data_IF_537389910521
#
_entry.id   IF_537389910521
#
_cell.length_a   1.000
_cell.length_b   1.000
_cell.length_c   1.000
_cell.angle_alpha   90.00
_cell.angle_beta   90.00
_cell.angle_gamma   90.00
#
_symmetry.space_group_name_H-M   'P 1'
#
loop_
_entity.id
_entity.type
_entity.pdbx_description
1 polymer ?
#
# COMPACT_ATOMS: atom_id res chain seq x y z
N UNK A 1 -20.16 -31.11 -16.46
CA UNK A 1 -19.54 -29.89 -15.95
C UNK A 1 -18.41 -29.98 -14.93
N UNK A 2 -17.24 -29.88 -15.47
CA UNK A 2 -16.61 -29.52 -14.14
C UNK A 2 -16.49 -28.16 -13.27
N UNK A 3 -17.19 -28.43 -12.55
CA UNK A 3 -17.08 -27.04 -11.30
C UNK A 3 -15.30 -26.91 -11.43
N UNK A 4 -15.50 -25.59 -11.96
CA UNK A 4 -13.92 -24.70 -12.18
C UNK A 4 -13.77 -24.33 -10.41
N UNK A 5 -12.91 -25.20 -9.85
CA UNK A 5 -12.41 -24.80 -8.56
C UNK A 5 -12.15 -22.96 -8.44
N UNK A 6 -12.59 -22.52 -7.98
CA UNK A 6 -12.54 -20.83 -7.86
C UNK A 6 -10.73 -21.07 -6.98
N UNK A 7 -9.69 -20.09 -8.01
CA UNK A 7 -8.44 -20.11 -7.20
C UNK A 7 -8.44 -19.12 -6.23
N UNK A 8 -8.04 -19.37 -4.91
CA UNK A 8 -7.89 -18.49 -3.97
C UNK A 8 -7.22 -17.54 -4.10
N UNK A 9 -7.59 -16.38 -2.98
CA UNK A 9 -7.02 -15.14 -2.81
C UNK A 9 -6.24 -15.32 -1.52
N UNK A 10 -4.74 -15.26 -1.57
CA UNK A 10 -3.98 -15.02 -0.47
C UNK A 10 -3.84 -13.70 -0.06
N UNK A 11 -3.66 -13.76 1.22
CA UNK A 11 -3.49 -12.58 1.97
C UNK A 11 -2.32 -12.59 2.34
N UNK A 12 -1.37 -11.64 2.46
CA UNK A 12 0.13 -11.92 3.40
C UNK A 12 1.03 -10.89 3.71
N UNK A 13 1.66 -10.38 4.99
CA UNK A 13 2.51 -9.27 4.87
C UNK A 13 3.93 -9.75 4.65
N UNK A 14 4.79 -8.70 4.01
CA UNK A 14 5.86 -9.10 4.55
C UNK A 14 6.44 -8.09 5.55
N UNK A 15 5.47 -7.36 6.15
CA UNK A 15 6.65 -6.58 7.55
C UNK A 15 5.32 -5.98 8.24
N UNK A 16 5.13 -5.72 8.99
CA UNK A 16 4.25 -5.05 9.99
C UNK A 16 2.94 -5.59 11.01
N UNK A 17 3.47 -7.04 11.17
CA UNK A 17 2.54 -7.68 12.26
C UNK A 17 3.27 -7.96 13.74
N UNK A 18 2.70 -7.57 14.28
CA UNK A 18 2.99 -7.51 15.76
C UNK A 18 4.16 -6.53 15.71
N UNK A 19 4.23 -5.36 14.82
CA UNK A 19 5.75 -4.41 15.04
C UNK A 19 5.17 -3.14 14.76
N UNK A 20 5.18 -1.88 14.79
CA UNK A 20 5.19 -1.07 14.28
C UNK A 20 6.22 -0.33 13.27
N UNK A 21 6.01 -0.14 11.71
CA UNK A 21 6.53 0.11 11.03
C UNK A 21 6.88 -1.49 10.35
N UNK A 22 7.30 -0.50 8.85
CA UNK A 22 7.92 -1.57 8.33
C UNK A 22 6.29 -2.00 7.48
N UNK A 23 5.37 -1.65 7.41
CA UNK A 23 3.82 -1.60 6.96
C UNK A 23 4.32 -2.08 5.81
N UNK A 24 4.01 -3.65 5.14
CA UNK A 24 3.76 -3.63 3.63
C UNK A 24 2.87 -4.99 3.89
N UNK A 25 1.88 -5.33 3.10
CA UNK A 25 0.85 -6.08 3.09
C UNK A 25 0.66 -6.27 0.96
N UNK A 26 0.41 -7.66 1.03
CA UNK A 26 0.12 -8.13 -0.59
C UNK A 26 -1.85 -8.89 -0.31
N UNK A 27 -1.93 -8.34 -1.55
CA UNK A 27 -3.09 -9.51 -1.99
C UNK A 27 -2.66 -9.93 -3.21
N UNK A 28 -2.79 -11.32 -3.13
CA UNK A 28 -2.65 -12.16 -4.96
C UNK A 28 -3.69 -13.05 -5.06
N UNK A 29 -4.15 -13.44 -6.20
CA UNK A 29 -5.14 -14.07 -7.02
C UNK A 29 -4.76 -13.81 -7.96
N UNK A 30 -4.84 -15.27 -8.58
CA UNK A 30 -4.30 -16.03 -9.51
C UNK A 30 -2.64 -15.55 -10.01
N UNK A 31 -2.04 -14.87 -10.92
CA UNK A 31 -1.08 -14.11 -11.58
C UNK A 31 -1.15 -12.57 -11.16
N UNK A 32 -2.04 -11.96 -10.31
CA UNK A 32 -2.17 -11.01 -9.82
C UNK A 32 -2.04 -10.56 -9.05
N UNK A 33 -0.94 -9.90 -7.74
CA UNK A 33 -0.19 -9.23 -6.92
C UNK A 33 -0.08 -7.99 -7.20
N UNK A 34 -0.91 -7.14 -5.63
CA UNK A 34 -1.10 -5.93 -5.55
C UNK A 34 -0.84 -5.95 -4.10
N UNK A 35 0.09 -4.76 -4.05
CA UNK A 35 1.10 -4.29 -3.09
C UNK A 35 0.45 -2.88 -2.37
N UNK A 36 0.24 -3.18 -0.64
CA UNK A 36 -0.02 -2.21 0.02
C UNK A 36 1.22 -1.63 0.76
N UNK A 37 1.20 -0.39 0.61
CA UNK A 37 2.59 0.08 1.46
C UNK A 37 3.67 -0.78 1.35
N UNK A 38 4.94 0.33 1.86
CA UNK A 38 6.34 -0.41 2.01
C UNK A 38 6.88 0.66 2.81
N UNK A 39 7.29 0.08 3.81
CA UNK A 39 7.49 1.23 5.03
C UNK A 39 8.68 0.84 5.58
N UNK A 40 9.56 1.14 6.20
CA UNK A 40 10.58 1.12 7.27
C UNK A 40 10.61 0.87 8.59
N UNK A 41 11.33 0.34 9.61
CA UNK A 41 11.08 0.89 10.90
C UNK A 41 12.66 1.22 11.56
N UNK A 42 12.85 1.59 12.15
CA UNK A 42 14.17 2.42 12.74
C UNK A 42 14.40 1.50 13.98
N UNK A 43 15.59 0.71 13.59
CA UNK A 43 16.45 -0.02 15.30
C UNK A 43 16.56 0.61 15.99
N UNK A 44 15.93 -0.45 17.03
CA UNK A 44 16.10 0.23 18.51
C UNK A 44 17.31 -0.46 18.86
N UNK A 45 17.92 0.87 20.29
CA UNK A 45 19.39 1.31 20.51
C UNK A 45 20.50 0.27 20.58
N UNK A 46 20.44 -1.36 20.11
CA UNK A 46 21.54 -2.15 19.99
C UNK A 46 22.09 -2.54 18.97
N UNK A 47 21.20 -2.69 17.49
CA UNK A 47 22.19 -2.35 16.24
C UNK A 47 23.17 -0.87 15.85
N UNK A 48 23.78 -1.14 16.52
CA UNK A 48 25.34 0.28 15.97
C UNK A 48 25.21 0.08 14.56
N UNK A 49 25.13 1.07 13.50
CA UNK A 49 25.62 1.01 12.63
C UNK A 49 24.35 0.67 11.31
N UNK A 50 23.10 0.25 11.85
CA UNK A 50 21.94 -0.21 11.15
C UNK A 50 21.07 1.22 11.46
N UNK A 51 21.26 2.04 10.03
CA UNK A 51 19.95 3.14 9.90
C UNK A 51 18.74 2.84 9.95
N UNK A 52 18.19 1.78 9.18
CA UNK A 52 17.10 1.28 8.41
C UNK A 52 16.70 -0.42 8.74
N UNK A 53 15.03 -0.52 8.87
CA UNK A 53 14.97 -2.27 8.93
C UNK A 53 13.98 -1.98 7.97
N UNK A 54 14.15 -2.79 7.00
CA UNK A 54 12.98 -2.52 5.62
C UNK A 54 12.50 -3.92 5.31
N UNK A 55 11.24 -4.40 5.10
CA UNK A 55 10.51 -5.53 4.69
C UNK A 55 11.73 -6.37 3.61
N UNK A 56 11.94 -8.14 3.87
CA UNK A 56 12.19 -8.85 2.53
C UNK A 56 11.21 -8.97 1.44
N UNK A 57 12.03 -8.42 0.35
CA UNK A 57 11.44 -8.25 -0.92
C UNK A 57 11.89 -9.68 -2.03
N UNK A 58 12.78 -10.86 -1.14
CA UNK A 58 12.64 -11.88 -2.38
C UNK A 58 11.43 -12.18 -2.38
N UNK A 59 10.66 -12.73 -1.78
CA UNK A 59 9.00 -13.39 -2.52
C UNK A 59 8.90 -12.56 -3.53
N UNK A 60 8.70 -10.80 -3.34
CA UNK A 60 8.70 -10.39 -4.47
C UNK A 60 9.12 -10.43 -6.17
N UNK A 61 10.41 -10.56 -5.74
CA UNK A 61 11.66 -10.68 -6.65
C UNK A 61 11.14 -11.73 -7.62
N UNK A 62 11.03 -12.83 -6.88
CA UNK A 62 10.59 -14.26 -7.34
C UNK A 62 9.38 -14.31 -8.41
N UNK A 63 8.28 -13.28 -7.95
CA UNK A 63 6.89 -13.65 -8.56
C UNK A 63 6.73 -11.94 -9.37
N UNK A 64 7.88 -11.02 -9.52
CA UNK A 64 8.00 -10.21 -10.29
C UNK A 64 7.16 -9.38 -11.09
N UNK A 65 6.96 -10.69 -11.90
CA UNK A 65 5.93 -10.60 -13.45
C UNK A 65 3.89 -10.24 -12.98
N UNK A 66 4.41 -11.29 -11.79
CA UNK A 66 2.67 -10.78 -11.30
C UNK A 66 2.16 -9.86 -10.57
N UNK A 67 3.11 -8.48 -10.29
CA UNK A 67 3.01 -7.22 -9.86
C UNK A 67 2.47 -6.71 -10.65
N UNK A 68 0.98 -6.10 -10.06
CA UNK A 68 0.50 -5.15 -10.92
C UNK A 68 0.85 -3.90 -10.45
N UNK A 69 0.34 -3.04 -9.26
CA UNK A 69 0.98 -1.87 -8.67
C UNK A 69 1.21 -2.05 -7.55
N UNK A 70 2.24 -0.84 -6.60
CA UNK A 70 1.90 -0.59 -5.08
C UNK A 70 1.16 0.68 -5.19
N UNK A 71 0.43 -0.13 -4.06
CA UNK A 71 -0.97 1.26 -3.83
C UNK A 71 -0.53 2.09 -2.37
N UNK A 72 -0.11 2.99 -1.99
CA UNK A 72 0.25 3.66 -0.72
C UNK A 72 -0.75 4.25 -0.11
N UNK A 73 -0.92 4.22 1.33
CA UNK A 73 -2.37 4.63 2.37
C UNK A 73 -1.87 5.98 2.33
N UNK A 74 -0.68 6.59 3.05
CA UNK A 74 -0.24 7.65 3.18
C UNK A 74 1.11 8.09 3.59
N UNK A 75 1.83 9.00 3.57
CA UNK A 75 2.82 9.51 3.15
C UNK A 75 4.20 9.25 4.78
N UNK A 76 4.10 8.61 5.69
CA UNK A 76 4.41 8.35 6.98
C UNK A 76 5.74 7.53 6.14
N UNK A 77 7.06 7.52 6.91
CA UNK A 77 8.12 6.68 6.56
C UNK A 77 8.03 5.01 7.18
N UNK A 78 7.00 4.33 8.20
CA UNK A 78 6.54 3.17 8.22
C UNK A 78 5.79 2.95 7.51
N UNK A 79 5.26 3.74 5.92
CA UNK A 79 4.67 3.16 4.99
C UNK A 79 5.37 3.76 3.88
N UNK A 80 5.77 4.75 3.49
CA UNK A 80 6.73 4.70 2.22
C UNK A 80 8.04 4.73 2.25
N UNK A 81 9.00 4.56 3.27
CA UNK A 81 10.18 5.28 3.86
C UNK A 81 11.10 3.73 3.25
N UNK A 82 10.36 2.22 2.83
CA UNK A 82 11.15 1.42 1.95
C UNK A 82 11.06 1.53 0.23
N UNK A 83 10.33 2.27 -0.30
CA UNK A 83 9.99 2.66 -1.53
C UNK A 83 11.32 2.56 -1.99
N UNK A 84 12.57 3.40 -1.96
CA UNK A 84 13.62 3.80 -2.59
C UNK A 84 14.55 1.96 -2.84
N UNK A 85 13.93 1.14 -1.44
CA UNK A 85 14.98 0.09 -1.36
C UNK A 85 13.73 -1.15 -2.41
N UNK A 86 13.08 -0.84 -2.52
CA UNK A 86 12.10 -1.80 -2.85
C UNK A 86 12.19 -1.63 -4.62
N UNK A 87 12.15 -0.31 -5.33
CA UNK A 87 12.66 -0.09 -6.44
C UNK A 87 14.38 -0.21 -6.88
N UNK A 88 15.47 -0.44 -6.15
CA UNK A 88 16.21 -1.13 -6.44
C UNK A 88 16.07 -2.46 -6.62
N UNK A 89 15.18 -3.34 -6.18
CA UNK A 89 15.45 -4.65 -6.15
C UNK A 89 13.94 -5.18 -6.76
N UNK A 90 13.38 -4.88 -6.95
CA UNK A 90 11.94 -5.24 -7.57
C UNK A 90 11.52 -4.17 -8.34
N UNK A 91 11.30 -4.35 -9.89
CA UNK A 91 10.79 -4.09 -11.04
C UNK A 91 8.78 -3.64 -10.50
N UNK A 92 8.54 -2.35 -10.19
CA UNK A 92 7.55 -2.16 -9.84
C UNK A 92 6.67 -1.33 -11.14
N UNK A 93 5.54 -1.79 -11.62
CA UNK A 93 4.98 -1.62 -13.11
C UNK A 93 4.66 0.06 -12.04
N UNK A 94 3.66 0.71 -11.18
CA UNK A 94 3.19 1.86 -11.29
C UNK A 94 3.31 1.67 -9.58
N UNK A 95 3.37 3.22 -9.28
CA UNK A 95 3.01 3.27 -7.95
C UNK A 95 1.70 4.56 -7.66
N UNK A 96 0.81 4.13 -7.45
CA UNK A 96 -0.60 4.89 -6.58
C UNK A 96 -0.62 5.18 -5.56
N UNK A 97 -0.83 6.60 -5.18
CA UNK A 97 -0.19 7.11 -3.58
C UNK A 97 -1.62 8.89 -3.94
N UNK A 98 -1.53 8.96 -2.61
CA UNK A 98 -1.85 10.39 -2.50
C UNK A 98 -1.37 11.72 -3.03
N UNK A 99 -2.14 12.59 -3.28
CA UNK A 99 -1.03 13.56 -3.94
C UNK A 99 -0.01 13.90 -2.67
N UNK A 100 -0.28 14.21 -1.54
CA UNK A 100 1.07 14.47 -0.50
C UNK A 100 2.11 13.62 -0.62
N UNK A 101 1.75 12.52 -0.37
CA UNK A 101 2.73 10.76 0.00
C UNK A 101 3.44 11.21 -1.78
N UNK A 102 2.85 11.16 -2.84
CA UNK A 102 3.22 11.61 -4.36
C UNK A 102 4.68 12.50 -4.21
N UNK A 103 4.45 13.77 -3.75
CA UNK A 103 5.39 14.72 -3.35
C UNK A 103 6.87 13.99 -2.22
N UNK A 104 6.62 13.16 -1.36
CA UNK A 104 7.43 12.77 -0.32
C UNK A 104 7.87 11.71 -1.35
N UNK A 105 7.73 11.06 -1.46
CA UNK A 105 7.84 9.71 -2.60
C UNK A 105 9.36 10.55 -3.54
N UNK A 106 8.87 11.28 -4.10
CA UNK A 106 9.41 11.99 -4.77
C UNK A 106 10.94 12.29 -4.60
N UNK A 107 10.77 13.39 -3.77
CA UNK A 107 11.98 13.62 -3.06
C UNK A 107 12.94 12.63 -2.31
N UNK A 108 12.12 11.75 -1.72
CA UNK A 108 13.32 10.49 -1.29
C UNK A 108 13.90 9.53 -2.22
N UNK A 109 13.10 9.59 -4.03
CA UNK A 109 13.85 9.09 -5.10
C UNK A 109 15.20 9.65 -5.28
N UNK A 110 14.63 11.19 -5.56
CA UNK A 110 15.31 12.21 -5.77
C UNK A 110 17.16 11.84 -5.00
N UNK A 111 16.60 12.30 -3.59
CA UNK A 111 17.42 12.06 -2.83
C UNK A 111 19.09 10.85 -2.60
N UNK A 112 17.83 10.09 -3.31
CA UNK A 112 18.68 8.57 -3.31
C UNK A 112 19.39 8.02 -5.14
N UNK A 113 19.34 9.23 -6.02
CA UNK A 113 19.11 9.19 -7.43
C UNK A 113 18.60 8.07 -8.46
N UNK A 114 17.99 7.82 -7.40
CA UNK A 114 16.28 6.93 -8.44
C UNK A 114 15.44 7.68 -9.31
N UNK A 115 15.47 7.19 -10.62
CA UNK A 115 14.30 8.02 -11.67
C UNK A 115 13.37 6.99 -11.78
N UNK A 116 11.96 7.18 -11.24
CA UNK A 116 10.74 6.80 -11.53
C UNK A 116 10.02 7.20 -11.69
N UNK A 117 9.23 6.75 -12.99
CA UNK A 117 8.03 7.82 -13.84
C UNK A 117 6.61 7.90 -13.15
N UNK A 118 6.78 6.28 -13.45
CA UNK A 118 5.57 5.48 -12.86
C UNK A 118 4.43 6.18 -11.62
N UNK A 119 4.46 7.42 -10.97
CA UNK A 119 3.95 7.51 -10.23
C UNK A 119 2.37 8.36 -10.29
N UNK A 120 1.02 7.82 -9.84
CA UNK A 120 0.40 8.23 -10.52
C UNK A 120 -0.80 8.61 -9.10
N UNK A 121 -1.10 9.75 -9.13
CA UNK A 121 -2.20 10.22 -7.73
C UNK A 121 -3.21 10.12 -8.23
N UNK A 122 -3.82 9.64 -6.79
CA UNK A 122 -5.30 8.83 -6.83
C UNK A 122 -6.35 9.57 -5.48
N UNK A 123 -7.23 10.10 -6.18
CA UNK A 123 -8.13 10.31 -4.82
C UNK A 123 -9.64 8.82 -4.46
N UNK A 124 -10.03 9.62 -3.94
CA UNK A 124 -11.57 8.91 -3.52
C UNK A 124 -12.65 8.48 -4.54
N UNK A 125 -12.42 8.96 -5.83
CA UNK A 125 -13.37 8.76 -7.23
C UNK A 125 -12.54 7.61 -8.31
N UNK A 126 -10.97 7.55 -7.75
CA UNK A 126 -10.37 6.68 -8.61
C UNK A 126 -10.58 5.09 -8.20
N UNK A 127 -10.66 4.27 -9.17
CA UNK A 127 -10.85 2.98 -9.75
C UNK A 127 -10.15 2.55 -10.48
N UNK A 128 -8.75 1.25 -9.90
CA UNK A 128 -8.46 0.56 -10.63
C UNK A 128 -8.56 -0.75 -11.11
N UNK A 129 -8.72 -1.13 -12.41
CA UNK A 129 -9.09 -2.44 -12.09
C UNK A 129 -7.88 -2.96 -12.98
N UNK A 130 -7.63 -4.63 -12.71
CA UNK A 130 -7.04 -5.33 -13.46
C UNK A 130 -7.48 -6.72 -13.64
N UNK A 131 -7.46 -7.39 -14.34
CA UNK A 131 -8.29 -8.13 -14.79
C UNK A 131 -9.17 -9.21 -13.85
N UNK A 132 -8.66 -9.58 -12.51
CA UNK A 132 -9.16 -9.85 -11.63
C UNK A 132 -9.17 -9.27 -10.38
N UNK A 133 -8.57 -8.14 -9.98
CA UNK A 133 -8.25 -7.39 -9.20
C UNK A 133 -8.76 -6.09 -9.07
N UNK A 134 -9.63 -5.45 -8.06
CA UNK A 134 -10.21 -4.14 -8.87
C UNK A 134 -9.73 -3.16 -7.12
N UNK A 135 -8.77 -2.30 -7.55
CA UNK A 135 -8.74 -1.28 -6.12
C UNK A 135 -9.75 -0.05 -6.25
N UNK A 136 -9.87 0.24 -5.02
CA UNK A 136 -10.79 1.47 -4.56
C UNK A 136 -10.01 2.33 -3.07
N UNK A 137 -10.71 3.40 -3.15
CA UNK A 137 -10.34 4.61 -2.24
C UNK A 137 -10.88 5.00 -1.52
N UNK A 138 -11.03 5.06 -0.13
CA UNK A 138 -11.87 6.16 1.13
C UNK A 138 -10.93 6.74 1.95
N UNK A 139 -11.52 8.04 2.03
CA UNK A 139 -10.48 8.58 3.00
C UNK A 139 -10.73 8.29 4.14
N UNK A 140 -9.56 8.27 5.52
CA UNK A 140 -9.71 8.44 6.97
C UNK A 140 -8.72 10.00 7.34
N UNK A 141 -8.75 10.24 8.24
CA UNK A 141 -8.51 10.67 8.82
C UNK A 141 -7.11 10.03 10.25
N UNK A 142 -6.13 11.01 9.98
CA UNK A 142 -4.81 10.58 10.36
C UNK A 142 -4.23 11.53 11.05
N UNK A 143 -2.59 11.76 11.63
CA UNK A 143 -1.86 12.67 11.61
C UNK A 143 -1.09 13.47 10.84
N UNK A 144 -1.32 12.58 9.58
CA UNK A 144 -0.87 13.56 8.33
C UNK A 144 -2.11 13.98 7.70
N UNK A 145 -2.02 14.84 6.17
CA UNK A 145 -2.41 15.39 5.52
C UNK A 145 -3.10 13.62 4.52
N UNK A 146 -4.22 14.03 3.70
CA UNK A 146 -4.86 13.19 2.72
C UNK A 146 -3.93 11.34 2.93
N UNK A 147 -4.56 11.26 4.01
CA UNK A 147 -4.32 9.76 4.25
C UNK A 147 -5.54 8.82 4.14
N UNK A 148 -5.80 7.56 3.30
CA UNK A 148 -6.78 6.67 2.56
C UNK A 148 -6.58 5.39 2.92
N UNK A 149 -7.51 4.82 3.51
CA UNK A 149 -8.00 3.28 3.08
C UNK A 149 -7.86 2.93 1.78
N UNK A 150 -7.26 1.36 1.75
CA UNK A 150 -7.24 1.00 0.35
C UNK A 150 -8.56 -0.36 0.21
N UNK A 151 -9.68 -0.22 -0.81
CA UNK A 151 -10.02 -1.19 -0.76
C UNK A 151 -9.86 -2.11 -1.98
N UNK A 152 -9.83 -3.38 -1.70
CA UNK A 152 -8.87 -4.30 -2.98
C UNK A 152 -9.91 -5.88 -3.24
N UNK A 153 -11.01 -5.48 -4.24
CA UNK A 153 -11.81 -6.01 -4.54
C UNK A 153 -11.22 -7.63 -5.34
N UNK A 154 -11.44 -8.68 -4.81
CA UNK A 154 -11.07 -10.05 -5.98
C UNK A 154 -12.52 -10.70 -5.75
N UNK A 155 -12.79 -12.32 -6.88
CA UNK A 155 -13.37 -12.68 -6.83
C UNK A 155 -13.66 -13.67 -5.59
N UNK A 156 -12.90 -13.61 -4.42
CA UNK A 156 -13.24 -14.22 -3.38
C UNK A 156 -13.85 -13.13 -2.48
N UNK A 157 -13.99 -12.50 -2.67
CA UNK A 157 -14.37 -10.98 -1.74
C UNK A 157 -13.28 -9.66 -1.74
N UNK A 158 -13.86 -8.82 -0.59
CA UNK A 158 -13.34 -7.67 -0.24
C UNK A 158 -11.87 -8.06 0.66
N UNK A 159 -10.86 -6.86 0.06
CA UNK A 159 -9.99 -6.88 1.19
C UNK A 159 -9.75 -5.34 1.85
N UNK A 160 -10.11 -4.75 3.39
CA UNK A 160 -9.98 -3.37 2.98
C UNK A 160 -8.75 -3.48 4.01
N UNK A 161 -8.23 -2.25 3.87
CA UNK A 161 -6.86 -1.86 4.22
C UNK A 161 -7.05 -0.61 4.72
N UNK A 162 -7.28 -0.06 5.95
CA UNK A 162 -7.90 1.00 7.19
C UNK A 162 -6.57 2.09 6.71
N UNK A 163 -5.24 1.37 6.35
CA UNK A 163 -3.69 2.57 6.58
C UNK A 163 -3.94 2.82 8.16
N UNK A 164 -3.25 4.31 8.52
CA UNK A 164 -3.18 4.28 10.20
C UNK A 164 -4.69 5.68 9.77
N UNK A 165 -5.18 5.60 11.40
CA UNK A 165 -6.54 6.42 11.09
C UNK A 165 -7.00 6.59 12.31
N UNK A 166 -7.58 7.46 12.84
CA UNK A 166 -8.09 7.75 13.91
C UNK A 166 -9.74 8.36 13.80
N UNK A 167 -10.82 8.25 14.30
CA UNK A 167 -12.24 8.78 14.40
C UNK A 167 -11.86 10.07 15.09
N UNK A 168 -11.80 11.29 13.63
CA UNK A 168 -11.67 12.42 14.43
C UNK A 168 -13.20 13.31 13.49
N UNK A 169 -13.94 14.34 14.63
CA UNK A 169 -14.94 14.43 13.96
C UNK A 169 -14.87 16.27 13.68
N UNK A 170 -13.61 16.84 13.93
CA UNK A 170 -13.32 17.79 14.22
C UNK A 170 -11.95 18.31 13.47
N UNK A 171 -11.98 17.36 12.10
CA UNK A 171 -10.24 17.87 11.47
C UNK A 171 -10.24 19.02 10.90
N UNK A 172 -8.57 19.45 10.88
CA UNK A 172 -8.32 20.73 10.41
C UNK A 172 -8.99 20.59 8.73
N UNK A 173 -8.43 19.35 8.26
CA UNK A 173 -9.18 19.03 6.71
C UNK A 173 -10.05 18.25 6.33
N UNK A 174 -10.22 17.53 5.36
CA UNK A 174 -11.36 16.82 5.03
C UNK A 174 -11.62 15.64 6.01
N UNK A 175 -12.94 15.78 6.79
CA UNK A 175 -13.38 14.48 7.00
C UNK A 175 -13.52 12.97 6.54
N UNK A 176 -13.07 12.14 7.67
CA UNK A 176 -12.94 10.72 6.62
C UNK A 176 -14.28 10.48 6.20
N UNK A 177 -14.51 9.60 5.40
CA UNK A 177 -15.58 8.98 4.53
C UNK A 177 -16.70 7.71 4.75
N UNK A 178 -16.55 8.29 6.43
CA UNK A 178 -17.76 7.22 6.80
C UNK A 178 -18.45 6.34 5.94
N UNK A 179 -19.54 7.41 5.30
CA UNK A 179 -20.38 6.26 4.10
C UNK A 179 -19.85 5.88 3.29
N UNK A 180 -18.96 6.33 2.77
CA UNK A 180 -17.95 5.16 1.93
C UNK A 180 -17.76 3.48 2.45
N UNK A 181 -16.87 3.97 3.66
CA UNK A 181 -16.29 3.31 4.73
C UNK A 181 -18.06 2.12 4.97
N UNK A 182 -19.14 2.62 5.26
CA UNK A 182 -20.08 1.55 5.74
C UNK A 182 -20.29 0.71 4.28
N UNK A 183 -20.70 1.64 3.04
CA UNK A 183 -20.79 0.88 1.78
C UNK A 183 -20.41 -0.30 1.44
N UNK A 184 -18.51 0.21 1.91
CA UNK A 184 -17.75 -1.25 1.51
C UNK A 184 -18.15 -1.93 2.68
N UNK A 185 -17.94 -1.81 3.82
CA UNK A 185 -18.52 -3.08 4.65
C UNK A 185 -19.67 -3.70 4.94
N UNK A 186 -20.37 -3.57 3.36
CA UNK A 186 -21.97 -4.47 3.14
C UNK A 186 -21.95 -5.18 2.45
N UNK A 187 -20.24 -5.37 1.37
CA UNK A 187 -20.24 -6.36 0.31
C UNK A 187 -18.95 -7.83 0.89
#
# INVERSE_FOLDING_TARGET
MKLLEKEDTKIFALGGLGEVGKNMYCVMHENEIVITDVGITFPEGELMGVDYVIPDFTFLKKNESKIKALFITHGHEDHIGGIPFLLQTVNIPVIYAPNQAIGLIRKKLEDRNITYKNLIVYDEKTKVKFKNITVEFFRTTHSIPDSHGICITTPNGVVVTTGDFKFDLTPIGPMANLHKMAEIGKR
#
